data_IF_064142976313
#
_entry.id   IF_064142976313
#
_cell.length_a   1.000
_cell.length_b   1.000
_cell.length_c   1.000
_cell.angle_alpha   90.00
_cell.angle_beta   90.00
_cell.angle_gamma   90.00
#
_symmetry.space_group_name_H-M   'P 1'
#
loop_
_entity.id
_entity.type
_entity.pdbx_description
1 polymer ?
#
# COMPACT_ATOMS: atom_id res chain seq x y z
N UNK A 1 -1.11 32.59 7.50
CA UNK A 1 -1.79 31.68 7.70
C UNK A 1 -1.53 30.85 7.48
N UNK A 2 -1.62 29.39 8.39
CA UNK A 2 -0.55 28.56 8.95
C UNK A 2 -0.36 27.33 7.60
N UNK A 3 1.04 27.20 7.15
CA UNK A 3 1.75 26.01 6.19
C UNK A 3 1.15 25.00 6.72
N UNK A 4 0.50 24.57 7.62
CA UNK A 4 -0.19 22.74 8.15
C UNK A 4 -0.74 22.81 7.36
N UNK A 5 -1.85 23.18 6.72
CA UNK A 5 -3.28 22.67 6.35
C UNK A 5 -3.69 22.25 4.70
N UNK A 6 -3.75 20.82 4.26
CA UNK A 6 -3.58 20.73 2.41
C UNK A 6 -5.08 20.43 3.15
N UNK A 7 -5.60 20.92 1.80
CA UNK A 7 -7.17 20.63 1.43
C UNK A 7 -7.25 20.42 0.36
N UNK A 8 -7.72 18.99 0.22
CA UNK A 8 -7.98 18.28 -1.32
C UNK A 8 -8.77 18.68 -1.96
N UNK A 9 -8.80 18.93 -3.41
CA UNK A 9 -9.96 19.11 -4.08
C UNK A 9 -10.71 18.11 -4.12
N UNK A 10 -12.16 18.96 -4.39
CA UNK A 10 -13.57 18.04 -4.23
C UNK A 10 -13.60 16.57 -5.31
N UNK A 11 -14.02 15.34 -4.34
CA UNK A 11 -14.31 14.49 -4.90
C UNK A 11 -15.49 14.25 -5.99
N UNK A 12 -15.82 13.75 -7.23
CA UNK A 12 -17.25 13.97 -7.83
C UNK A 12 -16.45 12.31 -8.69
N UNK A 13 -17.93 11.46 -7.59
CA UNK A 13 -17.04 9.81 -8.65
C UNK A 13 -17.79 10.20 -10.20
N UNK A 14 -17.06 9.35 -10.95
CA UNK A 14 -17.47 9.14 -11.75
C UNK A 14 -19.26 8.48 -12.31
N UNK A 15 -20.03 8.85 -12.49
CA UNK A 15 -21.24 8.58 -12.86
C UNK A 15 -21.69 7.80 -13.30
N UNK A 16 -20.80 7.10 -14.33
CA UNK A 16 -20.66 5.67 -15.08
C UNK A 16 -20.08 4.51 -14.55
N UNK A 17 -19.46 4.82 -13.27
CA UNK A 17 -19.09 3.61 -12.19
C UNK A 17 -19.78 3.81 -10.98
N UNK A 18 -21.30 3.62 -10.63
CA UNK A 18 -22.29 3.31 -9.67
C UNK A 18 -21.46 2.57 -8.98
N UNK A 19 -21.05 3.03 -7.19
CA UNK A 19 -20.94 2.15 -6.51
C UNK A 19 -19.73 2.04 -6.32
N UNK A 20 -19.18 1.63 -4.94
CA UNK A 20 -18.37 1.19 -4.39
C UNK A 20 -17.54 0.07 -5.30
N UNK A 21 -17.77 -1.24 -5.84
CA UNK A 21 -17.36 -2.30 -6.62
C UNK A 21 -16.82 -1.78 -8.05
N UNK A 22 -18.14 -1.13 -8.57
CA UNK A 22 -17.98 -0.76 -10.44
C UNK A 22 -16.56 0.22 -9.93
N UNK A 23 -16.59 1.58 -9.04
CA UNK A 23 -14.76 1.99 -8.85
C UNK A 23 -13.77 1.15 -8.72
N UNK A 24 -14.36 0.30 -7.67
CA UNK A 24 -12.90 -0.75 -7.48
C UNK A 24 -12.18 -1.25 -8.47
N UNK A 25 -13.30 -1.93 -9.83
CA UNK A 25 -12.95 -2.92 -10.44
C UNK A 25 -12.76 -1.66 -11.57
N UNK A 26 -13.03 -0.86 -11.75
CA UNK A 26 -12.68 -0.09 -13.54
C UNK A 26 -11.24 0.52 -12.51
N UNK A 27 -10.86 1.17 -11.44
CA UNK A 27 -9.34 1.15 -11.08
C UNK A 27 -8.58 0.34 -11.49
N UNK A 28 -8.61 -1.21 -11.68
CA UNK A 28 -7.61 -1.93 -11.72
C UNK A 28 -7.54 -1.72 -13.24
N UNK A 29 -8.60 -1.75 -14.38
CA UNK A 29 -8.80 -1.55 -15.70
C UNK A 29 -8.27 -0.51 -16.54
N UNK A 30 -8.58 0.45 -16.10
CA UNK A 30 -9.07 1.79 -16.66
C UNK A 30 -7.57 2.71 -16.82
N UNK A 31 -6.85 2.73 -15.93
CA UNK A 31 -5.77 3.63 -15.68
C UNK A 31 -4.83 2.96 -17.14
N UNK A 32 -4.26 4.22 -17.60
CA UNK A 32 -3.35 3.89 -18.83
C UNK A 32 -2.29 2.58 -18.20
N UNK A 33 -2.05 1.97 -19.04
CA UNK A 33 -0.69 0.77 -18.62
C UNK A 33 0.49 1.13 -19.24
N UNK A 34 0.75 2.27 -20.35
CA UNK A 34 1.69 2.80 -20.80
C UNK A 34 2.48 3.82 -20.57
N UNK A 35 3.52 4.17 -20.36
CA UNK A 35 4.48 5.74 -20.62
C UNK A 35 5.08 5.60 -19.28
N UNK A 36 4.98 4.57 -18.53
CA UNK A 36 6.02 3.89 -17.28
C UNK A 36 6.97 3.14 -17.51
N UNK A 37 8.28 3.67 -17.78
CA UNK A 37 9.27 2.46 -17.71
C UNK A 37 10.06 2.15 -16.78
N UNK A 38 10.37 1.04 -16.23
CA UNK A 38 11.38 0.42 -14.98
C UNK A 38 12.48 0.03 -15.22
N UNK A 39 13.68 0.90 -14.39
CA UNK A 39 14.98 -0.02 -14.39
C UNK A 39 14.57 -0.78 -12.68
N UNK A 40 14.91 -2.16 -13.28
CA UNK A 40 14.34 -3.14 -11.90
C UNK A 40 16.18 -3.00 -11.58
N UNK A 41 16.22 -3.07 -9.83
CA UNK A 41 17.24 -3.30 -9.00
C UNK A 41 17.04 -4.41 -7.54
N UNK A 42 17.73 -5.14 -7.32
CA UNK A 42 17.81 -5.53 -6.48
C UNK A 42 18.71 -5.60 -5.88
N UNK A 43 18.13 -5.61 -4.33
CA UNK A 43 18.50 -4.98 -2.69
C UNK A 43 18.40 -6.31 -2.37
N UNK A 44 19.81 -7.10 -2.11
CA UNK A 44 20.01 -8.01 -1.25
C UNK A 44 19.83 -7.79 0.52
N UNK A 45 18.83 -8.92 0.68
CA UNK A 45 18.55 -8.22 2.60
C UNK A 45 19.48 -8.92 3.37
N UNK A 46 19.79 -8.23 4.41
CA UNK A 46 20.43 -8.83 5.66
C UNK A 46 20.45 -10.53 6.40
N UNK A 47 19.13 -10.85 5.98
CA UNK A 47 18.83 -12.43 5.95
C UNK A 47 18.64 -13.39 4.83
N UNK A 48 19.67 -12.89 4.07
CA UNK A 48 19.80 -13.50 3.01
C UNK A 48 18.84 -13.81 1.70
N UNK A 49 18.10 -12.94 1.65
CA UNK A 49 17.15 -12.59 0.81
C UNK A 49 16.79 -11.51 0.01
N UNK A 50 16.10 -11.02 -0.53
CA UNK A 50 16.21 -10.19 -2.15
C UNK A 50 14.86 -8.57 -1.61
N UNK A 51 14.80 -7.95 -2.41
CA UNK A 51 13.51 -7.12 -2.47
C UNK A 51 13.64 -6.47 -3.59
N UNK A 52 13.16 -6.75 -4.48
CA UNK A 52 13.15 -5.84 -6.14
C UNK A 52 12.76 -4.48 -6.38
N UNK A 53 13.37 -3.69 -6.35
CA UNK A 53 13.16 -1.86 -6.60
C UNK A 53 13.14 -1.65 -7.85
N UNK A 54 11.98 -1.22 -8.37
CA UNK A 54 11.30 -0.45 -9.72
C UNK A 54 11.40 0.57 -9.62
N UNK A 55 12.29 1.30 -9.95
CA UNK A 55 12.87 2.76 -9.91
C UNK A 55 12.47 3.62 -11.51
N UNK A 56 11.14 4.11 -11.64
CA UNK A 56 10.81 4.42 -12.17
C UNK A 56 11.10 5.71 -13.40
N UNK A 57 10.76 5.90 -14.62
CA UNK A 57 10.69 6.72 -15.70
C UNK A 57 9.35 6.99 -16.14
N UNK A 58 9.04 8.18 -16.64
CA UNK A 58 7.80 8.51 -17.25
C UNK A 58 7.83 9.32 -18.56
N UNK A 59 7.28 9.00 -19.56
CA UNK A 59 7.39 9.36 -21.10
C UNK A 59 7.07 10.73 -21.06
N UNK A 60 7.80 12.00 -21.52
CA UNK A 60 7.39 13.36 -21.15
C UNK A 60 7.97 13.87 -20.01
N UNK A 61 8.36 13.27 -18.82
CA UNK A 61 8.26 14.12 -17.61
C UNK A 61 9.79 14.48 -17.88
N UNK A 62 10.21 15.76 -17.33
CA UNK A 62 11.36 15.92 -17.43
C UNK A 62 12.58 15.13 -16.13
N UNK A 63 13.46 14.75 -16.73
CA UNK A 63 14.65 14.47 -16.01
C UNK A 63 14.86 14.98 -14.39
N UNK A 64 14.14 13.98 -13.28
CA UNK A 64 14.55 14.49 -12.44
C UNK A 64 15.94 14.25 -11.95
N UNK A 65 16.32 15.32 -11.13
CA UNK A 65 17.99 15.69 -10.82
C UNK A 65 18.06 14.33 -9.51
N UNK A 66 19.67 14.16 -9.38
CA UNK A 66 19.71 13.24 -8.41
C UNK A 66 19.78 13.60 -7.03
N UNK A 67 19.40 15.40 -6.70
CA UNK A 67 18.84 15.27 -5.28
C UNK A 67 17.22 15.96 -5.18
N UNK A 68 16.31 15.60 -6.76
CA UNK A 68 15.05 15.52 -6.77
C UNK A 68 14.56 14.55 -5.45
N UNK A 69 13.27 14.92 -4.89
CA UNK A 69 12.66 14.27 -3.92
C UNK A 69 12.63 12.83 -4.22
N UNK A 70 12.51 11.77 -3.78
CA UNK A 70 12.47 10.03 -4.03
C UNK A 70 10.98 10.09 -3.26
N UNK A 71 10.26 9.37 -3.86
CA UNK A 71 9.21 8.84 -3.35
C UNK A 71 9.47 7.31 -3.30
N UNK A 72 9.04 6.50 -2.25
CA UNK A 72 9.18 4.52 -2.24
C UNK A 72 7.35 4.65 -2.11
N UNK A 73 7.20 3.78 -3.45
CA UNK A 73 6.01 3.48 -3.55
C UNK A 73 5.53 1.97 -2.83
N UNK A 74 4.36 1.69 -2.14
CA UNK A 74 4.02 0.54 -1.90
C UNK A 74 2.96 -0.12 -2.04
N UNK A 75 2.77 -1.20 -2.79
CA UNK A 75 1.57 -1.67 -3.31
C UNK A 75 0.53 -2.52 -2.38
N UNK A 76 -0.79 -2.67 -2.41
CA UNK A 76 -1.19 -3.66 -1.67
C UNK A 76 -1.42 -4.93 -2.06
N UNK A 77 -2.53 -5.92 -1.21
CA UNK A 77 -2.11 -7.45 -1.45
C UNK A 77 -1.91 -8.03 -2.50
N UNK A 78 -1.04 -8.90 -2.88
CA UNK A 78 -0.81 -9.13 -4.26
C UNK A 78 -0.78 -8.57 -5.65
N UNK A 79 -0.59 -6.95 -4.87
CA UNK A 79 -0.27 -6.25 -6.33
C UNK A 79 1.63 -6.49 -6.29
N UNK A 80 2.07 -5.30 -7.54
CA UNK A 80 3.51 -4.95 -7.36
C UNK A 80 3.83 -3.54 -8.40
N UNK A 81 5.02 -3.47 -8.06
CA UNK A 81 5.15 -1.96 -9.19
C UNK A 81 4.21 -1.73 -10.59
N UNK A 82 4.01 -3.27 -11.42
CA UNK A 82 2.54 -2.71 -12.42
C UNK A 82 1.45 -2.65 -12.33
N UNK A 83 1.22 -2.28 -11.32
CA UNK A 83 -0.04 -1.97 -10.58
C UNK A 83 -0.47 -1.31 -11.49
N UNK A 84 -1.62 -1.12 -11.48
CA UNK A 84 -2.40 0.24 -12.78
C UNK A 84 -2.38 1.53 -11.65
N UNK A 85 -2.66 1.15 -10.55
CA UNK A 85 -2.74 2.61 -9.49
C UNK A 85 -1.13 2.88 -9.47
N UNK A 86 -0.19 1.96 -9.44
CA UNK A 86 1.31 2.38 -8.94
C UNK A 86 1.60 3.25 -10.17
N UNK A 87 1.12 2.62 -11.48
CA UNK A 87 1.69 3.58 -12.96
C UNK A 87 1.13 4.68 -12.76
N UNK A 88 0.33 5.31 -12.29
CA UNK A 88 -0.16 6.03 -12.33
C UNK A 88 0.29 7.43 -11.39
N UNK A 89 0.35 6.40 -10.03
CA UNK A 89 1.18 7.31 -9.15
C UNK A 89 2.40 8.02 -9.24
N UNK A 90 3.50 6.65 -10.13
CA UNK A 90 4.57 7.20 -11.27
C UNK A 90 4.39 8.30 -11.49
N UNK A 91 2.95 8.52 -12.63
CA UNK A 91 2.78 9.55 -13.25
C UNK A 91 2.30 11.18 -12.60
N UNK A 92 1.56 11.17 -11.62
CA UNK A 92 1.44 11.87 -10.96
C UNK A 92 2.38 12.39 -10.06
N UNK A 93 3.17 11.70 -9.88
CA UNK A 93 4.65 12.36 -8.75
C UNK A 93 5.56 13.03 -9.86
N UNK A 94 6.02 12.32 -11.21
CA UNK A 94 6.51 12.90 -12.34
C UNK A 94 6.22 14.38 -12.53
N UNK A 95 4.88 14.62 -13.19
CA UNK A 95 4.18 15.86 -13.09
C UNK A 95 4.72 16.98 -12.21
N UNK A 96 5.11 16.93 -11.44
CA UNK A 96 5.72 17.38 -9.69
C UNK A 96 7.19 17.28 -9.49
N UNK A 97 7.85 16.43 -10.72
CA UNK A 97 9.51 16.55 -10.59
C UNK A 97 9.93 15.29 -9.37
N UNK A 98 9.28 14.72 -8.46
CA UNK A 98 9.24 13.86 -7.55
C UNK A 98 9.65 11.91 -8.11
N UNK A 99 11.12 11.67 -7.97
CA UNK A 99 10.85 10.48 -8.12
C UNK A 99 10.42 9.26 -7.70
N UNK A 100 10.19 8.51 -8.48
CA UNK A 100 9.36 7.58 -7.94
C UNK A 100 10.38 5.86 -7.45
N UNK A 101 10.74 5.21 -7.08
CA UNK A 101 10.73 4.07 -6.54
C UNK A 101 9.52 2.73 -5.89
N UNK A 102 9.31 1.93 -6.74
CA UNK A 102 8.52 1.12 -6.31
C UNK A 102 8.66 0.15 -5.55
N UNK A 103 8.90 -0.79 -4.20
CA UNK A 103 9.12 -1.66 -3.74
C UNK A 103 8.21 -3.07 -4.07
N UNK A 104 8.75 -3.69 -4.47
CA UNK A 104 7.83 -5.07 -4.40
C UNK A 104 8.22 -5.78 -3.24
N UNK A 105 7.24 -5.56 -2.51
CA UNK A 105 7.01 -6.99 -1.69
C UNK A 105 7.47 -8.54 -1.97
N UNK A 106 8.01 -9.13 -0.99
CA UNK A 106 9.03 -10.30 -1.43
C UNK A 106 7.98 -11.44 -2.11
N UNK A 107 8.08 -12.52 -2.37
CA UNK A 107 7.15 -12.73 -3.96
C UNK A 107 6.39 -11.70 -5.21
N UNK A 108 6.81 -10.53 -5.20
CA UNK A 108 5.35 -9.90 -5.58
C UNK A 108 6.32 -9.32 -7.13
N UNK A 109 7.42 -9.52 -7.11
CA UNK A 109 8.16 -9.24 -8.54
C UNK A 109 8.06 -9.64 -9.43
N UNK A 110 7.61 -10.87 -9.93
CA UNK A 110 7.65 -11.99 -10.81
C UNK A 110 8.69 -12.97 -10.45
N UNK A 111 9.40 -13.28 -9.40
CA UNK A 111 10.00 -14.29 -9.27
C UNK A 111 9.86 -14.39 -7.55
N UNK A 112 9.31 -15.51 -6.66
CA UNK A 112 9.07 -15.88 -5.30
C UNK A 112 10.67 -15.50 -4.59
N UNK A 113 10.48 -14.74 -3.68
CA UNK A 113 11.66 -14.88 -2.48
C UNK A 113 12.21 -15.91 -2.39
N UNK A 114 13.62 -15.98 -1.62
CA UNK A 114 14.31 -17.32 -1.51
C UNK A 114 13.70 -18.04 0.20
N UNK A 115 14.28 -17.11 0.90
CA UNK A 115 13.72 -17.85 2.45
C UNK A 115 12.14 -17.85 2.52
N UNK A 116 11.55 -18.55 3.88
CA UNK A 116 10.42 -19.06 3.90
C UNK A 116 9.60 -17.58 4.26
N UNK A 117 10.09 -16.34 4.78
CA UNK A 117 8.91 -15.62 4.94
C UNK A 117 8.50 -15.18 4.31
N UNK A 118 7.22 -14.78 3.81
CA UNK A 118 6.11 -13.23 2.79
C UNK A 118 6.46 -12.46 3.77
N UNK A 119 6.35 -11.43 2.65
CA UNK A 119 4.99 -10.33 3.30
C UNK A 119 4.06 -10.65 3.72
N UNK A 120 3.54 -9.82 5.16
CA UNK A 120 2.49 -9.44 5.41
C UNK A 120 1.75 -8.08 5.65
N UNK A 121 0.66 -7.87 6.18
CA UNK A 121 0.60 -6.30 6.82
C UNK A 121 1.19 -5.84 8.07
N UNK A 122 1.84 -6.42 8.55
CA UNK A 122 2.44 -6.04 10.51
C UNK A 122 4.41 -6.21 9.70
N UNK A 123 4.59 -6.60 8.37
CA UNK A 123 6.35 -6.46 7.78
C UNK A 123 6.93 -4.97 7.49
N UNK A 124 6.97 -4.13 8.82
CA UNK A 124 7.81 -2.95 8.74
C UNK A 124 9.00 -2.90 8.55
N UNK A 125 9.70 -4.40 8.58
CA UNK A 125 11.39 -4.51 8.90
C UNK A 125 11.80 -4.33 7.08
N UNK A 126 11.67 -4.55 6.44
CA UNK A 126 11.87 -4.38 4.67
C UNK A 126 11.48 -2.95 4.37
N UNK A 127 10.65 -2.56 4.59
CA UNK A 127 10.35 -0.83 4.53
C UNK A 127 11.48 -0.31 5.37
N UNK A 128 11.77 -0.33 6.06
CA UNK A 128 12.48 0.65 7.19
C UNK A 128 14.03 0.28 6.44
N UNK A 129 14.64 -0.81 6.26
CA UNK A 129 15.73 -1.69 5.32
C UNK A 129 15.73 -0.56 4.11
N UNK A 130 15.10 -0.79 3.69
CA UNK A 130 14.70 -0.18 2.35
C UNK A 130 15.08 1.76 2.19
N UNK A 131 14.63 2.25 3.33
CA UNK A 131 14.66 3.67 3.72
C UNK A 131 15.79 3.86 4.08
N UNK A 132 16.38 2.93 4.99
CA UNK A 132 17.59 3.32 5.40
C UNK A 132 19.18 3.14 3.61
N UNK A 133 19.00 2.43 3.37
CA UNK A 133 19.61 2.26 2.44
C UNK A 133 19.53 3.41 1.26
N UNK A 134 18.25 3.93 0.65
CA UNK A 134 18.38 5.20 0.02
C UNK A 134 18.02 6.30 0.54
N UNK A 135 18.13 6.17 2.18
CA UNK A 135 18.79 7.83 2.82
C UNK A 135 20.27 7.97 2.23
N UNK A 136 21.36 6.90 2.89
CA UNK A 136 22.32 6.95 2.76
C UNK A 136 23.08 7.02 0.94
N UNK A 137 22.11 6.44 0.05
CA UNK A 137 22.60 6.77 -0.83
C UNK A 137 21.64 7.74 -1.96
N UNK A 138 21.20 8.61 -1.20
CA UNK A 138 20.64 9.89 -1.53
C UNK A 138 20.14 10.76 -0.65
N UNK A 139 21.48 11.42 -0.05
CA UNK A 139 21.13 12.07 0.74
C UNK A 139 20.96 13.18 1.05
N UNK A 140 20.69 13.71 -0.13
CA UNK A 140 20.06 15.11 -0.13
C UNK A 140 18.41 15.17 -0.59
N UNK A 141 17.97 14.21 -0.90
CA UNK A 141 16.89 13.87 -1.63
C UNK A 141 15.80 13.66 -0.56
N UNK A 142 14.83 14.28 -0.75
CA UNK A 142 13.80 13.99 0.50
C UNK A 142 12.80 13.15 0.32
N UNK A 143 13.21 11.89 1.21
CA UNK A 143 12.42 10.56 1.20
C UNK A 143 10.85 11.08 1.75
N UNK A 144 10.13 10.27 0.08
CA UNK A 144 8.40 10.41 0.73
C UNK A 144 7.68 9.00 0.33
N UNK A 145 6.92 8.80 1.09
CA UNK A 145 5.84 7.67 1.24
C UNK A 145 4.79 7.61 0.67
N UNK A 146 4.30 6.36 -0.63
CA UNK A 146 3.38 6.41 -0.74
C UNK A 146 2.66 4.47 -0.51
N UNK A 147 1.67 4.66 0.19
CA UNK A 147 0.56 3.20 0.34
C UNK A 147 -0.56 3.21 0.04
N UNK A 148 -0.53 2.14 -0.45
CA UNK A 148 -2.01 1.93 -1.15
C UNK A 148 -2.18 0.09 -0.33
N UNK A 149 -3.36 0.11 0.30
CA UNK A 149 -4.36 -1.17 0.85
C UNK A 149 -3.62 -1.40 1.99
N UNK A 150 -3.28 -2.99 1.32
CA UNK A 150 -2.10 -3.40 2.99
C UNK A 150 -0.58 -2.70 2.57
N UNK A 151 0.11 -2.14 1.57
CA UNK A 151 1.22 -1.17 1.87
C UNK A 151 1.04 0.14 2.54
N UNK A 152 -0.72 1.10 2.61
CA UNK A 152 -0.77 1.99 3.22
C UNK A 152 -1.09 1.38 4.90
N UNK A 153 -1.25 0.42 5.07
CA UNK A 153 -1.45 -0.33 6.58
C UNK A 153 0.23 -0.89 6.82
N UNK A 154 1.03 -1.22 6.03
CA UNK A 154 2.54 -1.31 6.46
C UNK A 154 3.20 0.10 6.61
N UNK A 155 2.78 1.16 5.71
CA UNK A 155 3.55 2.66 5.82
C UNK A 155 3.19 3.39 7.02
N UNK A 156 1.79 2.81 7.57
CA UNK A 156 1.51 3.82 8.45
C UNK A 156 1.99 3.47 9.74
N UNK A 157 1.80 1.66 10.19
CA UNK A 157 2.23 1.20 11.00
C UNK A 157 3.76 1.71 11.11
N UNK A 158 4.85 1.45 10.38
CA UNK A 158 6.12 2.01 10.10
C UNK A 158 6.15 3.32 10.51
N UNK A 159 5.61 4.26 10.02
CA UNK A 159 5.14 5.75 10.37
C UNK A 159 5.08 5.76 11.78
N UNK A 160 4.55 4.96 12.83
CA UNK A 160 4.00 5.62 14.06
C UNK A 160 4.71 4.63 14.52
N UNK A 161 5.67 3.43 14.73
CA UNK A 161 6.77 2.88 14.58
C UNK A 161 8.17 3.72 15.28
N UNK A 162 8.29 4.49 14.27
CA UNK A 162 9.27 5.47 13.60
C UNK A 162 9.21 6.76 14.58
N UNK A 163 8.04 7.18 14.43
CA UNK A 163 7.60 8.49 14.84
C UNK A 163 8.60 9.35 14.38
N UNK A 164 9.36 10.36 15.00
CA UNK A 164 9.96 11.69 14.85
C UNK A 164 11.46 10.31 14.19
N UNK A 165 12.00 9.71 14.16
CA UNK A 165 13.15 9.68 13.56
C UNK A 165 13.38 8.63 12.39
N UNK A 166 11.57 8.49 11.39
CA UNK A 166 11.61 7.63 10.37
C UNK A 166 12.52 8.88 9.52
N UNK A 167 12.55 7.94 8.27
CA UNK A 167 13.21 8.93 7.29
C UNK A 167 12.65 8.99 6.14
N UNK A 168 11.19 8.89 6.74
CA UNK A 168 10.62 9.46 5.41
C UNK A 168 10.07 11.03 6.24
N UNK A 169 9.82 12.35 5.00
CA UNK A 169 9.74 13.21 5.50
C UNK A 169 7.63 13.68 5.25
N UNK A 170 7.44 12.79 4.41
CA UNK A 170 6.06 12.88 4.26
C UNK A 170 5.38 11.67 3.39
N UNK A 171 4.06 11.48 3.81
CA UNK A 171 3.41 10.41 3.08
C UNK A 171 1.88 10.55 3.04
N UNK A 172 1.43 9.81 2.09
CA UNK A 172 -0.06 8.97 1.38
C UNK A 172 -0.36 7.89 2.21
N UNK A 173 -1.96 7.52 2.08
CA UNK A 173 -2.03 6.19 2.41
C UNK A 173 -3.32 6.41 1.69
N UNK A 174 -3.22 5.34 0.98
CA UNK A 174 -4.77 5.06 -0.11
C UNK A 174 -5.63 4.04 0.48
N UNK A 175 -6.50 4.28 0.57
CA UNK A 175 -7.90 2.90 0.68
C UNK A 175 -7.05 2.13 2.11
N UNK A 176 -6.89 2.68 3.64
CA UNK A 176 -5.92 2.40 4.35
C UNK A 176 -7.34 1.07 4.94
N UNK A 177 -6.60 -0.19 5.48
CA UNK A 177 -7.16 -0.99 6.03
C UNK A 177 -7.31 -0.68 7.74
N UNK A 178 -7.76 0.23 8.24
CA UNK A 178 -7.39 0.44 9.71
C UNK A 178 -7.33 -0.83 10.38
N UNK A 179 -8.15 -1.62 10.51
CA UNK A 179 -8.40 -2.80 11.00
C UNK A 179 -8.38 -3.83 10.13
N UNK A 180 -7.46 -4.72 10.36
CA UNK A 180 -7.27 -5.81 9.16
C UNK A 180 -8.59 -6.95 10.09
N UNK A 181 -8.56 -7.34 10.73
CA UNK A 181 -9.68 -8.22 11.63
C UNK A 181 -11.33 -7.82 10.87
N UNK A 182 -11.54 -6.54 11.54
CA UNK A 182 -12.76 -6.03 10.47
C UNK A 182 -13.04 -6.02 9.44
N UNK A 183 -11.63 -5.99 8.38
CA UNK A 183 -11.78 -5.91 6.94
C UNK A 183 -11.76 -6.89 7.11
N UNK A 184 -11.13 -8.42 7.20
CA UNK A 184 -11.42 -9.83 6.92
C UNK A 184 -13.28 -10.24 7.23
N UNK A 185 -13.69 -9.64 7.94
CA UNK A 185 -14.62 -10.22 8.29
C UNK A 185 -15.88 -9.36 7.45
N UNK A 186 -15.72 -7.94 7.29
CA UNK A 186 -16.76 -7.39 6.44
C UNK A 186 -16.79 -8.25 4.71
N UNK A 187 -15.37 -8.93 4.46
CA UNK A 187 -15.36 -9.13 3.31
C UNK A 187 -15.58 -10.86 3.15
N UNK A 188 -15.60 -11.60 4.15
CA UNK A 188 -16.28 -13.12 4.36
C UNK A 188 -17.68 -12.68 4.55
N UNK A 189 -18.36 -11.57 4.86
CA UNK A 189 -19.87 -11.24 5.37
C UNK A 189 -20.55 -11.11 3.72
N UNK A 190 -19.82 -10.30 2.62
CA UNK A 190 -20.79 -10.48 1.61
C UNK A 190 -20.24 -11.52 0.53
N UNK A 191 -21.32 -11.39 -0.33
CA UNK A 191 -21.13 -11.94 -1.31
C UNK A 191 -19.92 -11.37 -2.21
N UNK A 192 -19.63 -10.20 -2.88
CA UNK A 192 -18.26 -9.78 -3.83
C UNK A 192 -17.25 -9.65 -2.72
N UNK A 193 -17.52 -9.81 -1.35
CA UNK A 193 -16.05 -9.94 -0.44
C UNK A 193 -15.58 -11.40 -0.48
N UNK A 194 -16.29 -12.09 -0.79
CA UNK A 194 -16.18 -13.57 -0.94
C UNK A 194 -15.55 -14.11 -2.40
N UNK A 195 -15.98 -13.44 -3.47
CA UNK A 195 -15.10 -12.86 -4.42
C UNK A 195 -13.81 -12.22 -4.89
N UNK A 196 -13.35 -11.59 -3.96
CA UNK A 196 -12.16 -10.91 -3.93
C UNK A 196 -11.41 -11.49 -2.93
N UNK A 197 -11.86 -12.25 -2.25
CA UNK A 197 -11.39 -13.14 -0.96
C UNK A 197 -10.47 -14.29 -1.46
N UNK A 198 -11.47 -14.84 -2.41
CA UNK A 198 -11.25 -16.19 -3.33
C UNK A 198 -9.98 -15.83 -4.42
N UNK A 199 -10.11 -14.77 -4.68
CA UNK A 199 -9.30 -14.25 -5.85
C UNK A 199 -7.90 -13.92 -4.80
N UNK A 200 -7.73 -13.74 -3.87
CA UNK A 200 -6.30 -13.34 -3.44
C UNK A 200 -5.76 -14.51 -2.80
N UNK A 201 -6.97 -15.26 -1.98
CA UNK A 201 -6.66 -17.19 -1.49
C UNK A 201 -5.96 -17.66 -1.93
N UNK A 202 -6.37 -17.69 -3.54
CA UNK A 202 -5.78 -18.61 -4.37
C UNK A 202 -4.08 -18.22 -4.93
N UNK A 203 -4.17 -17.25 -5.26
CA UNK A 203 -2.34 -16.73 -5.75
C UNK A 203 -1.90 -17.03 -4.39
N UNK A 204 -2.01 -16.35 -3.18
CA UNK A 204 -1.22 -16.78 -1.82
C UNK A 204 -0.99 -18.15 -1.70
N UNK A 205 -1.65 -19.03 -1.62
CA UNK A 205 -1.88 -20.49 -1.75
C UNK A 205 -0.82 -20.92 -3.05
N UNK A 206 -0.99 -20.23 -3.97
CA UNK A 206 0.38 -20.42 -5.12
C UNK A 206 1.35 -20.40 -5.37
N UNK A 207 1.61 -19.19 -4.02
CA UNK A 207 2.80 -19.06 -3.92
C UNK A 207 3.46 -19.53 -2.82
N UNK A 208 2.86 -20.17 -1.72
CA UNK A 208 2.90 -21.05 -1.10
C UNK A 208 3.53 -22.40 -2.05
N UNK A 209 2.70 -22.93 -2.94
CA UNK A 209 3.29 -24.15 -3.89
C UNK A 209 4.65 -23.97 -4.66
N UNK A 210 4.76 -22.66 -5.41
CA UNK A 210 5.89 -22.54 -5.45
C UNK A 210 7.15 -22.43 -4.89
N UNK A 211 6.89 -21.78 -3.45
CA UNK A 211 8.47 -22.59 -2.41
C UNK A 211 8.29 -23.56 -2.14
N UNK A 212 7.63 -24.20 -1.72
CA UNK A 212 7.86 -26.10 -1.98
C UNK A 212 8.22 -26.59 -2.77
N UNK A 213 7.68 -26.24 -4.10
CA UNK A 213 8.18 -27.13 -5.09
C UNK A 213 10.10 -26.50 -5.53
N UNK A 214 10.28 -25.20 -5.27
CA UNK A 214 11.81 -24.94 -5.32
C UNK A 214 12.48 -25.56 -3.60
N UNK A 215 11.99 -26.16 -3.08
CA UNK A 215 12.42 -26.92 -2.03
C UNK A 215 12.95 -25.79 -0.75
N UNK A 216 11.79 -24.49 -0.47
CA UNK A 216 11.95 -23.89 0.28
C UNK A 216 11.04 -24.90 1.79
N UNK A 217 12.35 -24.89 2.92
CA UNK A 217 11.17 -25.17 4.31
C UNK A 217 10.57 -24.30 4.86
N UNK A 218 8.93 -24.47 4.81
CA UNK A 218 8.13 -23.82 5.39
C UNK A 218 7.85 -24.28 6.94
N UNK A 219 8.72 -24.59 7.31
CA UNK A 219 8.84 -24.90 9.06
C UNK A 219 7.46 -24.60 9.85
N UNK A 220 6.67 -25.60 10.46
CA UNK A 220 5.52 -25.24 10.85
C UNK A 220 4.50 -24.90 10.01
N UNK A 221 4.33 -24.80 8.63
CA UNK A 221 3.38 -24.74 8.10
C UNK A 221 3.25 -25.80 6.81
N UNK A 222 1.82 -26.45 7.39
CA UNK A 222 1.40 -27.86 6.40
C UNK A 222 0.24 -27.25 5.24
N UNK A 223 0.12 -26.66 4.68
CA UNK A 223 -1.41 -26.38 4.28
C UNK A 223 -2.35 -27.42 3.98
N UNK A 224 -3.28 -28.15 4.37
CA UNK A 224 -3.89 -29.20 3.63
C UNK A 224 -4.65 -28.39 2.40
N UNK A 225 -4.13 -28.70 1.23
CA UNK A 225 -4.81 -28.62 0.00
C UNK A 225 -6.41 -28.77 -0.73
N UNK A 226 -6.66 -29.89 0.18
CA UNK A 226 -8.40 -29.90 0.41
C UNK A 226 -8.52 -29.36 0.52
N UNK A 227 -8.48 -28.25 2.22
CA UNK A 227 -9.18 -27.66 2.77
C UNK A 227 -8.75 -26.31 2.27
N UNK A 228 -7.71 -26.10 1.77
CA UNK A 228 -7.42 -24.31 1.58
C UNK A 228 -8.91 -23.96 -0.06
N UNK A 229 -9.21 -25.10 -0.40
CA UNK A 229 -10.21 -25.08 -1.46
C UNK A 229 -11.21 -24.37 -0.99
N UNK A 230 -11.85 -24.97 0.41
CA UNK A 230 -13.20 -24.54 0.95
C UNK A 230 -12.60 -22.84 2.19
N UNK A 231 -11.25 -22.22 1.72
CA UNK A 231 -11.25 -21.13 2.71
C UNK A 231 -11.94 -20.10 1.68
N UNK A 232 -12.87 -19.58 2.82
CA UNK A 232 -13.71 -18.32 2.44
C UNK A 232 -13.58 -17.00 3.27
N UNK A 233 -12.44 -17.11 3.88
CA UNK A 233 -12.53 -15.94 4.34
C UNK A 233 -10.31 -15.76 4.25
N UNK A 234 -10.38 -14.65 4.93
CA UNK A 234 -8.56 -13.87 5.12
C UNK A 234 -8.38 -14.70 5.95
N UNK A 235 -9.17 -14.78 7.47
CA UNK A 235 -8.71 -15.35 8.42
C UNK A 235 -8.27 -17.02 8.29
N UNK A 236 -9.20 -17.67 7.56
CA UNK A 236 -8.64 -18.99 7.31
C UNK A 236 -7.03 -19.18 7.18
N UNK A 237 -6.95 -18.39 5.86
CA UNK A 237 -5.28 -18.27 4.87
C UNK A 237 -4.94 -18.26 6.06
N UNK A 238 -4.77 -16.72 6.96
CA UNK A 238 -3.77 -15.99 7.80
C UNK A 238 -3.77 -16.97 9.25
N UNK A 239 -4.51 -18.30 9.65
CA UNK A 239 -4.12 -18.61 10.56
C UNK A 239 -3.38 -19.90 10.03
N UNK A 240 -3.88 -20.03 9.03
CA UNK A 240 -3.15 -21.23 8.84
C UNK A 240 -1.22 -21.52 8.12
N UNK A 241 -1.59 -19.96 7.64
CA UNK A 241 -0.04 -19.61 6.53
C UNK A 241 0.64 -18.65 7.55
N UNK A 242 -0.08 -17.30 7.61
CA UNK A 242 0.53 -16.07 7.62
C UNK A 242 0.81 -15.79 9.59
N UNK A 243 -0.17 -16.45 9.93
CA UNK A 243 0.61 -16.22 11.72
C UNK A 243 1.44 -17.48 11.83
N UNK A 244 1.22 -18.63 11.59
CA UNK A 244 2.13 -20.00 11.74
C UNK A 244 3.42 -19.20 11.57
N UNK A 245 3.56 -18.91 10.05
CA UNK A 245 4.73 -18.54 9.28
C UNK A 245 5.79 -17.99 10.16
N UNK A 246 5.06 -16.54 10.52
CA UNK A 246 5.97 -15.22 10.97
C UNK A 246 5.58 -14.79 12.71
N UNK A 247 5.41 -16.19 13.18
CA UNK A 247 5.74 -16.45 14.96
C UNK A 247 4.12 -15.98 15.86
N UNK A 248 3.06 -15.42 14.88
CA UNK A 248 2.02 -14.75 15.55
C UNK A 248 1.06 -16.24 16.38
N UNK A 249 0.26 -16.16 17.52
CA UNK A 249 -0.31 -16.83 17.97
C UNK A 249 -1.41 -17.62 16.74
N UNK A 250 -2.19 -16.99 16.41
CA UNK A 250 -3.18 -17.22 15.08
C UNK A 250 -3.61 -16.10 14.58
N UNK A 251 -4.11 -16.14 13.89
CA UNK A 251 -5.03 -14.53 13.00
C UNK A 251 -5.45 -13.97 13.93
N UNK A 252 -5.75 -14.05 14.89
CA UNK A 252 -6.50 -12.60 15.53
C UNK A 252 -5.35 -11.95 16.64
N UNK A 253 -3.84 -12.67 16.53
CA UNK A 253 -3.00 -11.95 17.37
C UNK A 253 -2.18 -11.05 16.23
N UNK A 254 -2.24 -11.73 15.21
CA UNK A 254 -1.25 -11.10 13.89
C UNK A 254 -2.60 -10.02 13.39
N UNK A 255 -3.63 -9.93 13.47
CA UNK A 255 -4.13 -8.56 13.02
C UNK A 255 -4.02 -7.77 14.05
N UNK A 256 -4.49 -8.08 15.59
CA UNK A 256 -4.08 -6.89 16.17
C UNK A 256 -2.73 -6.41 16.25
N UNK A 257 -1.88 -7.28 16.04
CA UNK A 257 0.05 -6.32 16.07
C UNK A 257 0.29 -6.10 14.97
N UNK A 258 -0.61 -6.32 13.40
CA UNK A 258 -0.53 -5.36 12.11
C UNK A 258 -0.99 -4.43 12.10
N UNK A 259 -2.53 -4.27 12.30
CA UNK A 259 -3.67 -3.31 12.50
C UNK A 259 -3.08 -1.83 12.34
N UNK A 260 -2.94 -0.74 11.46
CA UNK A 260 -1.94 0.50 11.36
C UNK A 260 -2.94 1.52 12.68
N UNK A 261 -3.85 1.26 12.73
CA UNK A 261 -4.91 1.82 13.59
C UNK A 261 -4.28 2.46 14.80
N UNK A 262 -3.64 1.40 15.44
CA UNK A 262 -3.28 1.56 16.89
C UNK A 262 -2.19 2.46 16.76
N UNK A 263 -1.12 2.63 15.51
CA UNK A 263 -0.15 3.22 15.78
C UNK A 263 -0.20 4.41 15.22
N UNK A 264 -1.03 4.86 14.45
CA UNK A 264 -2.07 6.35 14.04
C UNK A 264 -1.48 7.77 15.11
N UNK A 265 -1.32 7.31 16.58
CA UNK A 265 -1.31 8.55 17.30
C UNK A 265 0.08 8.95 17.45
N UNK A 266 1.14 7.83 17.23
CA UNK A 266 2.75 7.65 17.17
C UNK A 266 3.06 8.67 15.61
N UNK A 267 2.47 8.68 15.29
CA UNK A 267 2.67 9.66 13.38
C UNK A 267 3.31 11.11 14.11
N UNK A 268 4.25 11.52 13.36
CA UNK A 268 5.44 12.70 13.34
C UNK A 268 5.26 13.56 12.25
N UNK A 269 5.18 12.45 11.15
CA UNK A 269 5.06 13.02 10.00
C UNK A 269 3.73 13.63 8.91
N UNK A 270 3.96 14.34 7.95
CA UNK A 270 3.10 14.87 7.50
C UNK A 270 2.15 13.64 7.12
N UNK A 271 1.03 13.57 6.98
CA UNK A 271 0.46 12.41 6.27
C UNK A 271 -0.99 12.04 5.93
N UNK A 272 -1.24 12.48 4.56
CA UNK A 272 -2.46 12.38 3.67
C UNK A 272 -3.38 11.27 4.10
N UNK A 273 -4.29 10.91 4.28
CA UNK A 273 -5.04 9.86 4.48
C UNK A 273 -6.06 9.51 3.55
N UNK A 274 -6.00 9.08 2.27
CA UNK A 274 -7.38 9.28 1.63
C UNK A 274 -8.24 8.11 1.53
N UNK A 275 -9.15 7.80 1.87
CA UNK A 275 -10.05 7.09 2.34
C UNK A 275 -11.30 6.95 1.53
N UNK A 276 -11.96 6.10 1.14
CA UNK A 276 -13.74 6.27 0.66
C UNK A 276 -14.91 5.41 1.28
N UNK A 277 -15.67 5.82 2.09
CA UNK A 277 -16.72 5.13 3.34
C UNK A 277 -16.94 4.37 2.95
N UNK A 278 -17.36 4.29 1.35
CA UNK A 278 -18.04 3.11 0.76
C UNK A 278 -17.02 2.18 0.16
N UNK A 279 -15.67 2.09 0.52
CA UNK A 279 -14.69 0.83 0.59
C UNK A 279 -15.06 -0.79 0.54
N UNK A 280 -14.99 -1.38 -0.08
CA UNK A 280 -15.76 -2.87 -0.15
C UNK A 280 -14.86 -3.78 0.77
N UNK A 281 -13.53 -3.06 0.89
CA UNK A 281 -12.78 -4.03 1.48
C UNK A 281 -12.65 -3.81 3.07
N UNK A 282 -12.65 -2.32 3.47
CA UNK A 282 -12.17 -1.85 4.87
C UNK A 282 -14.04 -1.19 5.62
N UNK A 283 -14.16 -1.63 6.59
CA UNK A 283 -15.04 -1.33 7.39
C UNK A 283 -15.38 0.15 7.71
N UNK A 284 -16.31 0.94 7.20
CA UNK A 284 -16.59 2.31 7.73
C UNK A 284 -16.19 2.99 9.23
N UNK A 285 -17.22 2.05 9.68
CA UNK A 285 -16.97 1.73 11.28
C UNK A 285 -15.46 1.59 11.83
N UNK A 286 -14.72 0.78 11.02
CA UNK A 286 -13.07 0.88 11.96
C UNK A 286 -12.33 2.16 11.51
N UNK A 287 -13.13 3.17 10.87
CA UNK A 287 -12.18 4.17 11.17
C UNK A 287 -11.62 4.84 12.46
N UNK A 288 -10.71 5.13 12.88
CA UNK A 288 -10.15 5.78 14.52
C UNK A 288 -10.47 7.42 14.46
N UNK A 289 -11.49 7.37 13.92
CA UNK A 289 -11.91 9.64 13.35
C UNK A 289 -11.21 10.05 14.93
N UNK A 290 -11.37 9.99 15.97
CA UNK A 290 -10.76 10.38 17.36
C UNK A 290 -9.07 10.58 17.10
N UNK A 291 -8.61 9.27 17.12
CA UNK A 291 -7.17 9.49 17.03
C UNK A 291 -6.77 10.68 15.54
N UNK A 292 -7.96 10.20 14.65
CA UNK A 292 -6.96 10.88 13.27
C UNK A 292 -7.10 12.69 13.08
N UNK A 293 -8.13 12.86 14.14
CA UNK A 293 -8.31 14.19 14.59
C UNK A 293 -7.61 15.17 16.06
N UNK A 294 -6.92 14.11 16.44
CA UNK A 294 -6.26 14.37 17.38
C UNK A 294 -4.86 14.64 17.28
N UNK A 295 -4.50 13.65 16.13
CA UNK A 295 -2.72 14.18 15.89
C UNK A 295 -2.85 15.36 14.00
N UNK A 296 -1.95 16.47 14.66
CA UNK A 296 -2.23 17.47 13.67
C UNK A 296 -1.08 16.98 12.54
N UNK A 297 -0.27 16.13 12.58
CA UNK A 297 0.16 15.44 11.37
C UNK A 297 -0.68 14.78 10.27
N UNK A 298 -1.90 14.22 10.80
CA UNK A 298 -2.50 13.44 9.73
C UNK A 298 -3.96 14.35 9.17
N UNK A 299 -3.55 14.37 7.63
CA UNK A 299 -4.42 15.06 6.48
C UNK A 299 -5.50 13.95 6.34
N UNK A 300 -6.87 14.18 6.74
CA UNK A 300 -7.76 13.36 6.38
C UNK A 300 -8.48 13.66 5.14
N UNK A 301 -8.40 13.09 3.87
CA UNK A 301 -9.02 13.34 2.73
C UNK A 301 -10.24 12.11 2.62
N UNK A 302 -11.24 11.66 3.35
CA UNK A 302 -12.52 11.23 3.73
C UNK A 302 -13.64 11.23 2.83
N UNK A 303 -13.99 9.79 1.80
CA UNK A 303 -14.59 10.90 0.72
C UNK A 303 -15.84 9.86 0.56
N UNK A 304 -17.50 10.64 0.53
CA UNK A 304 -18.63 9.36 0.75
C UNK A 304 -18.89 8.18 -0.11
N UNK A 305 -17.52 8.47 -1.46
CA UNK A 305 -17.80 7.52 -2.39
C UNK A 305 -16.22 7.33 -2.99
N UNK A 306 -15.87 6.40 -3.37
CA UNK A 306 -14.70 6.15 -4.13
C UNK A 306 -14.29 4.71 -4.59
N UNK A 307 -14.98 3.69 -3.76
CA UNK A 307 -15.11 2.11 -3.77
C UNK A 307 -13.31 1.92 -3.56
N UNK A 308 -12.47 0.76 -3.52
CA UNK A 308 -11.17 0.40 -2.92
C UNK A 308 -10.60 1.04 -3.91
N UNK A 309 -9.23 1.65 -4.15
CA UNK A 309 -8.33 1.94 -5.03
C UNK A 309 -8.73 2.86 -6.18
N UNK A 310 -10.21 2.73 -6.19
CA UNK A 310 -10.60 3.28 -7.47
C UNK A 310 -10.65 4.77 -7.26
N UNK A 311 -11.61 5.85 -6.81
CA UNK A 311 -11.50 7.33 -6.70
C UNK A 311 -10.95 7.79 -8.10
N UNK A 312 -12.54 6.99 -9.22
CA UNK A 312 -11.90 7.90 -10.43
C UNK A 312 -13.48 9.07 -10.94
N UNK A 313 -13.03 9.95 -11.19
CA UNK A 313 -13.86 10.70 -11.49
C UNK A 313 -13.82 11.20 -12.99
N UNK A 314 -14.58 12.22 -13.64
CA UNK A 314 -14.68 13.00 -14.96
C UNK A 314 -15.38 11.60 -15.78
N UNK A 315 -15.19 11.55 -16.45
CA UNK A 315 -16.20 11.50 -17.85
C UNK A 315 -15.72 10.03 -18.87
N UNK A 316 -16.15 9.16 -19.29
CA UNK A 316 -15.52 7.43 -19.72
C UNK A 316 -14.50 8.78 -20.78
N UNK A 317 -14.12 9.05 -21.80
CA UNK A 317 -13.45 10.05 -22.64
C UNK A 317 -12.12 10.43 -21.98
N UNK A 318 -12.53 11.01 -20.83
CA UNK A 318 -11.36 11.36 -20.08
C UNK A 318 -12.02 11.14 -18.66
N UNK A 319 -11.11 9.71 -17.81
CA UNK A 319 -11.40 9.42 -17.11
C UNK A 319 -10.18 10.25 -15.90
N UNK A 320 -10.30 10.63 -14.85
CA UNK A 320 -9.43 11.23 -13.84
C UNK A 320 -8.81 10.23 -12.40
N UNK A 321 -8.25 9.95 -12.21
CA UNK A 321 -7.32 9.13 -11.00
C UNK A 321 -7.52 10.34 -9.68
N UNK A 322 -8.43 10.58 -8.93
CA UNK A 322 -8.05 11.50 -8.33
C UNK A 322 -7.32 11.42 -7.06
N UNK A 323 -7.00 10.16 -6.28
CA UNK A 323 -6.16 9.78 -5.30
C UNK A 323 -5.32 10.02 -5.71
N UNK A 324 -3.93 9.82 -7.01
CA UNK A 324 -3.19 9.60 -7.24
C UNK A 324 -2.99 11.09 -7.52
N UNK A 325 -3.76 12.23 -7.55
CA UNK A 325 -3.25 13.36 -8.10
C UNK A 325 -3.38 14.02 -6.75
N UNK A 326 -4.19 14.05 -6.07
CA UNK A 326 -4.43 14.63 -4.33
C UNK A 326 -2.89 14.06 -3.62
N UNK A 327 -2.13 12.84 -3.60
CA UNK A 327 -1.21 12.30 -2.96
C UNK A 327 0.21 12.91 -3.69
N UNK A 328 0.13 13.12 -5.15
CA UNK A 328 1.49 13.91 -5.65
C UNK A 328 1.21 15.35 -5.10
N UNK A 329 0.37 16.27 -4.83
CA UNK A 329 -0.03 17.49 -4.92
C UNK A 329 0.50 17.67 -3.53
N UNK A 330 0.07 16.51 -2.20
CA UNK A 330 0.31 16.95 -1.08
C UNK A 330 2.17 16.67 -1.01
N UNK A 331 2.37 15.68 -1.63
CA UNK A 331 3.93 15.22 -1.35
C UNK A 331 4.77 16.26 -2.17
N UNK A 332 4.36 16.80 -2.82
CA UNK A 332 5.15 18.03 -3.75
C UNK A 332 5.27 19.11 -2.70
N UNK A 333 4.18 19.41 -2.16
CA UNK A 333 3.92 20.82 -1.45
C UNK A 333 4.97 20.29 0.05
N UNK A 334 5.10 18.84 0.34
CA UNK A 334 6.06 19.10 1.98
C UNK A 334 7.46 18.51 1.43
N UNK A 335 7.76 18.54 -0.26
CA UNK A 335 8.70 18.09 -0.05
C UNK A 335 10.22 18.61 0.15
N UNK A 336 9.59 20.46 -0.56
CA UNK A 336 10.30 21.40 -0.52
C UNK A 336 10.23 22.58 1.08
N UNK A 337 9.60 22.13 1.93
CA UNK A 337 9.67 22.43 2.95
C UNK A 337 10.89 22.48 4.27
N UNK A 338 11.24 23.06 5.34
CA UNK A 338 12.57 22.41 5.81
C UNK A 338 11.64 21.48 7.30
N UNK A 339 12.34 20.29 7.63
CA UNK A 339 12.01 19.52 8.91
C UNK A 339 11.93 20.83 10.07
N UNK A 340 10.66 20.95 10.54
CA UNK A 340 10.36 21.63 11.67
C UNK A 340 11.56 21.15 12.96
#
# INVERSE_FOLDING_TARGET
MSEHTFTPRPFRPAWWLPGAHAQTIAGRYIRPPHGVHYRRERLETPDGDFLDLDFASVDGAPAAGADAPLCVAVHGLEGSAQSSYMLETCRALAEHGIRTVAMNFRSCSGEPNRTARFYHAGETGDLAFLLDVLAARFPNAALLGAGFSLGANVLLKYLGERGEVSRIRAATAISIPFDLGRGADKLAGSFMGRVYTRHFVRRLVAKYRLKRAAGVRLDGVRLDERRSRRWRSFRDLDDALTARLHGFQDADDYYTRSSCAIFLHAIRVPTLLVHALDDPFVDAGAIPHGVIQANPHLHPALVPRGGHVGFIAGTPRAPRFWAEREAARFLAGRAGAKRA
#
